data_IF_335857971846
#
_entry.id   IF_335857971846
#
_cell.length_a   1.000
_cell.length_b   1.000
_cell.length_c   1.000
_cell.angle_alpha   90.00
_cell.angle_beta   90.00
_cell.angle_gamma   90.00
#
_symmetry.space_group_name_H-M   'P 1'
#
loop_
_entity.id
_entity.type
_entity.pdbx_description
1 polymer ?
#
# COMPACT_ATOMS: atom_id res chain seq x y z
N UNK A 1 -20.10 37.08 -14.14
CA UNK A 1 -19.23 36.38 -13.59
C UNK A 1 -20.44 35.22 -13.58
N UNK A 2 -20.59 34.30 -14.55
CA UNK A 2 -21.43 32.79 -14.73
C UNK A 2 -20.93 32.14 -14.24
N UNK A 3 -22.39 31.58 -12.79
CA UNK A 3 -22.11 31.38 -12.31
C UNK A 3 -22.26 29.47 -12.56
N UNK A 4 -20.78 29.19 -12.39
CA UNK A 4 -21.04 27.52 -13.00
C UNK A 4 -21.54 26.78 -11.85
N UNK A 5 -22.18 26.10 -11.59
CA UNK A 5 -22.79 24.93 -10.49
C UNK A 5 -21.90 23.53 -10.01
N UNK A 6 -21.02 24.11 -9.15
CA UNK A 6 -19.64 22.68 -9.08
C UNK A 6 -20.74 21.94 -8.24
N UNK A 7 -20.91 20.55 -9.13
CA UNK A 7 -21.49 19.48 -8.22
C UNK A 7 -20.67 18.02 -8.64
N UNK A 8 -20.67 17.46 -6.69
CA UNK A 8 -20.33 16.41 -6.93
C UNK A 8 -20.31 15.30 -8.20
N UNK A 9 -19.60 14.49 -8.66
CA UNK A 9 -19.75 13.92 -9.32
C UNK A 9 -20.12 12.10 -8.68
N UNK A 10 -20.59 11.42 -9.18
CA UNK A 10 -21.17 9.82 -8.33
C UNK A 10 -19.56 9.53 -7.66
N UNK A 11 -18.32 9.65 -7.88
CA UNK A 11 -16.84 9.17 -7.94
C UNK A 11 -17.10 10.06 -6.35
N UNK A 12 -16.92 11.62 -6.68
CA UNK A 12 -17.13 12.51 -5.45
C UNK A 12 -17.37 11.81 -4.47
N UNK A 13 -19.12 11.72 -4.44
CA UNK A 13 -19.83 11.01 -3.00
C UNK A 13 -19.36 10.08 -2.61
N UNK A 14 -18.66 8.85 -2.95
CA UNK A 14 -17.86 7.64 -2.59
C UNK A 14 -16.75 8.53 -1.82
N UNK A 15 -15.58 9.67 -2.41
CA UNK A 15 -14.37 10.11 -1.96
C UNK A 15 -14.82 11.33 -0.52
N UNK A 16 -16.28 11.27 -0.59
CA UNK A 16 -16.75 12.13 0.10
C UNK A 16 -16.69 11.95 1.92
N UNK A 17 -17.23 10.21 1.73
CA UNK A 17 -17.22 9.47 2.79
C UNK A 17 -16.03 8.97 3.46
N UNK A 18 -14.92 9.04 2.81
CA UNK A 18 -14.11 8.76 3.31
C UNK A 18 -13.11 9.75 4.34
N UNK A 19 -12.37 9.04 5.38
CA UNK A 19 -11.77 10.21 6.17
C UNK A 19 -10.44 10.06 5.59
N UNK A 20 -9.78 9.97 4.12
CA UNK A 20 -8.51 10.68 3.98
C UNK A 20 -8.55 12.00 2.75
N UNK A 21 -7.05 11.98 2.30
CA UNK A 21 -6.84 12.79 1.41
C UNK A 21 -7.83 12.17 0.34
N UNK A 22 -8.53 13.44 -0.85
CA UNK A 22 -9.10 12.57 -2.08
C UNK A 22 -8.31 11.78 -3.29
N UNK A 23 -7.14 12.58 -3.15
CA UNK A 23 -6.53 11.51 -3.97
C UNK A 23 -5.90 10.47 -3.98
N UNK A 24 -5.80 9.51 -2.26
CA UNK A 24 -5.67 8.57 -1.63
C UNK A 24 -7.00 7.85 -2.00
N UNK A 25 -7.76 8.18 -1.56
CA UNK A 25 -9.59 7.86 -1.30
C UNK A 25 -9.65 7.59 -2.89
N UNK A 26 -9.45 7.96 -3.81
CA UNK A 26 -9.39 7.56 -5.55
C UNK A 26 -8.46 6.29 -5.90
N UNK A 27 -7.13 6.30 -5.20
CA UNK A 27 -6.82 5.00 -5.41
C UNK A 27 -7.12 3.92 -4.75
N UNK A 28 -7.69 3.94 -3.89
CA UNK A 28 -8.18 3.11 -3.01
C UNK A 28 -9.96 2.74 -3.53
N UNK A 29 -10.48 3.40 -3.99
CA UNK A 29 -11.97 3.28 -4.44
C UNK A 29 -11.29 2.57 -5.95
N UNK A 30 -10.57 2.87 -6.76
CA UNK A 30 -10.37 2.56 -8.06
C UNK A 30 -9.89 1.15 -8.23
N UNK A 31 -9.05 1.06 -6.78
CA UNK A 31 -8.65 -0.36 -6.43
C UNK A 31 -9.34 -1.68 -6.51
N UNK A 32 -10.55 -1.44 -6.00
CA UNK A 32 -11.56 -2.18 -5.84
C UNK A 32 -12.32 -2.81 -7.07
N UNK A 33 -12.36 -1.44 -8.04
CA UNK A 33 -13.25 -1.56 -9.16
C UNK A 33 -12.15 -2.44 -10.05
N UNK A 34 -11.05 -2.54 -10.19
CA UNK A 34 -9.44 -3.09 -10.96
C UNK A 34 -8.98 -4.36 -10.43
N UNK A 35 -9.69 -4.25 -9.44
CA UNK A 35 -9.60 -5.75 -8.41
C UNK A 35 -8.13 -5.68 -7.88
N UNK A 36 -7.16 -4.76 -7.10
CA UNK A 36 -5.67 -4.38 -7.22
C UNK A 36 -5.70 -3.93 -5.81
N UNK A 37 -6.46 -4.21 -4.76
CA UNK A 37 -6.26 -3.70 -3.40
C UNK A 37 -5.18 -3.96 -2.60
N UNK A 38 -4.39 -4.71 -2.81
CA UNK A 38 -3.45 -4.80 -1.86
C UNK A 38 -2.52 -4.12 -2.44
N UNK A 39 -2.01 -4.50 -3.85
CA UNK A 39 -0.51 -3.31 -3.87
C UNK A 39 -1.31 -1.74 -4.06
N UNK A 40 -2.18 -1.58 -3.36
CA UNK A 40 -2.73 -0.08 -3.98
C UNK A 40 -3.37 0.88 -2.38
N UNK A 41 -3.18 -0.38 -1.64
CA UNK A 41 -3.25 -0.15 -0.08
C UNK A 41 -1.29 0.40 0.51
N UNK A 42 -0.54 -0.74 -0.55
CA UNK A 42 0.93 -0.23 0.21
C UNK A 42 0.91 1.17 -1.10
N UNK A 43 0.96 1.35 -1.81
CA UNK A 43 1.16 2.55 -2.77
C UNK A 43 0.47 3.87 -1.88
N UNK A 44 -0.60 3.91 -1.23
CA UNK A 44 -1.33 4.49 -0.57
C UNK A 44 -0.99 5.12 0.51
N UNK A 45 -0.42 3.88 1.56
CA UNK A 45 0.32 4.28 2.78
C UNK A 45 1.71 4.81 2.20
N UNK A 46 2.41 4.21 1.18
CA UNK A 46 3.55 4.58 1.34
C UNK A 46 3.72 6.39 0.61
N UNK A 47 2.39 6.37 -0.03
CA UNK A 47 2.23 8.20 -0.33
C UNK A 47 1.83 8.87 0.74
N UNK A 48 1.66 8.43 1.89
CA UNK A 48 0.80 8.76 2.52
C UNK A 48 2.18 8.75 4.35
N UNK A 49 3.28 8.41 3.90
CA UNK A 49 4.37 7.94 5.39
C UNK A 49 5.66 8.80 3.90
N UNK A 50 7.01 8.54 4.58
CA UNK A 50 8.33 9.06 4.00
C UNK A 50 8.23 7.51 3.46
N UNK A 51 9.52 8.18 2.41
CA UNK A 51 10.49 6.96 1.39
C UNK A 51 10.79 5.46 2.41
N UNK A 52 10.20 4.23 1.54
CA UNK A 52 10.27 3.18 2.37
C UNK A 52 11.79 3.11 2.11
N UNK A 53 12.49 3.60 1.28
CA UNK A 53 13.91 3.79 0.74
C UNK A 53 14.63 4.95 1.71
N UNK A 54 15.55 4.39 2.45
CA UNK A 54 16.19 5.60 3.42
C UNK A 54 18.35 5.25 3.20
N UNK A 55 18.57 6.32 2.99
CA UNK A 55 20.20 6.43 3.25
C UNK A 55 20.29 7.21 3.37
N UNK A 56 22.20 7.56 4.14
CA UNK A 56 22.72 8.63 4.04
C UNK A 56 22.99 9.23 2.70
N UNK A 57 24.03 10.12 2.38
CA UNK A 57 24.37 10.88 0.75
C UNK A 57 25.50 10.07 0.60
N UNK A 58 26.32 9.32 1.19
CA UNK A 58 27.27 8.20 0.82
C UNK A 58 27.13 7.51 0.29
N UNK A 59 25.90 6.24 0.90
CA UNK A 59 25.22 5.54 -0.07
C UNK A 59 23.82 5.70 -0.63
N UNK A 60 23.60 6.87 -1.28
CA UNK A 60 22.18 7.08 -2.24
C UNK A 60 22.55 6.35 -3.63
N UNK A 61 23.57 6.31 -3.82
CA UNK A 61 24.16 5.30 -5.44
C UNK A 61 23.61 4.09 -4.80
N UNK A 62 23.99 3.12 -4.22
CA UNK A 62 23.56 1.53 -4.09
C UNK A 62 22.35 1.63 -3.83
N UNK A 63 21.43 2.57 -2.83
CA UNK A 63 19.73 2.34 -2.47
C UNK A 63 19.09 2.18 -3.98
N UNK A 64 19.33 3.65 -4.83
CA UNK A 64 18.85 3.64 -5.76
C UNK A 64 18.72 2.34 -6.61
N UNK A 65 20.16 1.51 -6.84
CA UNK A 65 20.68 0.65 -7.41
C UNK A 65 19.62 -0.62 -6.94
N UNK A 66 19.52 -0.52 -5.27
CA UNK A 66 18.76 -1.81 -4.61
C UNK A 66 17.13 -1.97 -5.36
N UNK A 67 16.82 -0.15 -4.79
CA UNK A 67 15.64 0.28 -6.00
C UNK A 67 15.47 0.12 -6.80
N UNK A 68 15.91 0.52 -7.49
CA UNK A 68 15.53 -0.13 -9.37
C UNK A 68 15.64 -1.33 -9.29
N UNK A 69 16.29 -2.45 -9.20
CA UNK A 69 16.51 -3.69 -8.66
C UNK A 69 14.68 -4.27 -8.18
N UNK A 70 14.32 -3.90 -7.48
CA UNK A 70 12.71 -3.97 -6.77
C UNK A 70 11.71 -3.01 -7.69
N UNK A 71 12.27 -2.61 -8.96
CA UNK A 71 11.26 -1.88 -9.69
C UNK A 71 10.59 -2.49 -10.77
N UNK A 72 11.74 -3.79 -10.97
CA UNK A 72 11.69 -4.73 -12.07
C UNK A 72 11.70 -4.40 -13.46
N UNK A 73 11.30 -4.66 -14.32
CA UNK A 73 11.06 -4.66 -15.59
C UNK A 73 10.27 -3.04 -16.12
N UNK A 74 9.21 -2.59 -15.15
CA UNK A 74 8.24 -1.37 -14.90
C UNK A 74 9.24 -0.52 -14.62
N UNK A 75 10.15 -0.19 -13.98
CA UNK A 75 10.90 1.17 -13.76
C UNK A 75 10.27 2.08 -12.96
N UNK A 76 8.81 1.53 -12.08
CA UNK A 76 8.49 2.26 -11.33
C UNK A 76 8.50 1.76 -9.70
N UNK A 77 8.95 3.29 -9.05
CA UNK A 77 8.93 3.70 -7.83
C UNK A 77 8.29 3.00 -6.58
N UNK A 78 6.36 3.13 -7.27
CA UNK A 78 5.31 2.37 -6.45
C UNK A 78 6.16 0.93 -6.56
N UNK A 79 5.56 0.58 -7.50
CA UNK A 79 6.08 -0.73 -7.51
C UNK A 79 6.64 -1.35 -7.14
N UNK A 80 8.47 -0.49 -7.11
CA UNK A 80 9.55 -1.22 -5.80
C UNK A 80 9.10 -0.94 -4.60
N UNK A 81 7.92 -0.08 -3.83
CA UNK A 81 7.38 0.24 -2.70
C UNK A 81 6.84 -1.03 -2.45
N UNK A 82 5.85 -1.56 -3.38
CA UNK A 82 5.03 -2.67 -2.73
C UNK A 82 6.15 -3.59 -3.05
N UNK A 83 7.22 -4.35 -3.77
CA UNK A 83 7.48 -5.42 -4.04
C UNK A 83 9.04 -5.52 -3.00
N UNK A 84 9.48 -3.61 -2.23
CA UNK A 84 10.25 -4.30 -0.73
C UNK A 84 9.24 -4.54 0.06
N UNK A 85 8.22 -4.03 0.37
CA UNK A 85 6.85 -4.28 1.55
C UNK A 85 5.93 -6.00 1.78
N UNK A 86 6.12 -6.26 0.48
CA UNK A 86 5.59 -7.92 0.33
C UNK A 86 6.99 -8.61 0.41
N UNK A 87 7.91 -8.50 0.55
CA UNK A 87 9.01 -9.36 0.22
C UNK A 87 9.67 -9.27 2.11
N UNK A 88 9.45 -8.23 2.14
CA UNK A 88 9.74 -8.17 3.73
C UNK A 88 8.75 -8.80 4.38
N UNK A 89 7.56 -8.20 4.01
CA UNK A 89 6.48 -9.40 5.37
C UNK A 89 6.51 -10.62 4.95
N UNK A 90 6.87 -11.51 4.12
CA UNK A 90 7.05 -12.43 3.74
C UNK A 90 7.85 -13.04 4.51
N UNK A 91 8.92 -12.65 4.08
CA UNK A 91 10.54 -12.97 5.12
C UNK A 91 10.02 -12.79 6.52
N UNK A 92 9.70 -12.05 6.82
CA UNK A 92 9.01 -11.78 8.56
C UNK A 92 8.16 -12.71 9.11
N UNK A 93 7.42 -13.38 7.82
CA UNK A 93 6.08 -14.37 8.59
C UNK A 93 6.65 -15.48 8.78
N UNK A 94 7.87 -16.24 7.42
CA UNK A 94 8.67 -17.44 7.24
C UNK A 94 9.62 -17.60 7.72
N UNK A 95 10.55 -16.53 7.86
CA UNK A 95 12.24 -16.76 8.44
C UNK A 95 12.69 -16.05 9.70
N UNK A 96 11.29 -15.06 10.23
CA UNK A 96 11.62 -13.92 11.26
C UNK A 96 11.75 -13.23 11.16
N UNK A 97 12.06 -12.15 12.17
CA UNK A 97 11.66 -10.87 12.10
C UNK A 97 13.24 -10.35 12.24
N UNK A 98 14.31 -11.34 12.66
CA UNK A 98 15.49 -10.86 12.46
C UNK A 98 15.86 -10.99 10.77
N UNK A 99 15.60 -11.80 10.23
CA UNK A 99 16.07 -11.97 8.94
C UNK A 99 15.12 -10.90 7.74
N UNK A 100 13.90 -10.52 7.98
CA UNK A 100 13.57 -9.17 7.87
C UNK A 100 14.51 -8.11 8.13
N UNK A 101 14.38 -7.53 9.14
CA UNK A 101 15.62 -6.87 9.43
C UNK A 101 16.90 -6.42 8.31
N UNK A 102 17.28 -8.29 8.35
CA UNK A 102 18.78 -8.49 7.64
C UNK A 102 18.29 -7.90 5.62
N UNK A 103 17.26 -8.43 5.87
CA UNK A 103 16.36 -7.83 3.94
C UNK A 103 16.22 -6.20 4.20
N UNK A 104 16.16 -5.72 5.33
CA UNK A 104 15.81 -4.16 5.18
C UNK A 104 17.11 -3.70 5.33
N UNK A 105 18.03 -3.81 5.89
CA UNK A 105 19.83 -3.43 5.90
C UNK A 105 20.26 -3.32 4.45
N UNK A 106 20.04 -4.51 3.52
CA UNK A 106 20.00 -5.06 2.25
C UNK A 106 19.84 -4.52 1.10
N UNK A 107 18.67 -3.93 1.46
CA UNK A 107 17.69 -3.14 0.53
C UNK A 107 17.52 -1.54 0.96
N UNK A 108 18.16 -1.27 2.01
CA UNK A 108 18.59 -0.03 1.90
C UNK A 108 16.62 0.37 2.46
N UNK A 109 16.17 -0.17 3.04
CA UNK A 109 14.78 -0.20 4.06
C UNK A 109 14.84 0.92 5.41
N UNK A 110 13.53 1.15 5.55
CA UNK A 110 13.24 1.80 6.72
C UNK A 110 12.25 0.91 7.32
N UNK A 111 12.97 -0.17 8.62
CA UNK A 111 11.71 -0.54 9.18
C UNK A 111 10.91 0.25 9.86
N UNK A 112 10.82 1.21 10.50
CA UNK A 112 9.88 2.16 11.03
C UNK A 112 9.14 2.25 9.93
N UNK A 113 8.81 2.65 8.93
CA UNK A 113 8.32 3.21 7.83
C UNK A 113 7.66 2.19 7.34
N UNK A 114 8.27 0.81 7.24
CA UNK A 114 7.53 -0.18 6.64
C UNK A 114 6.24 -0.64 7.95
N UNK A 115 6.80 -0.64 9.42
CA UNK A 115 5.61 -1.34 10.31
C UNK A 115 4.61 -0.01 10.16
N UNK A 116 4.76 1.48 9.85
CA UNK A 116 4.01 2.55 9.85
C UNK A 116 2.95 2.15 8.83
N UNK A 117 3.29 1.48 7.20
CA UNK A 117 2.59 1.09 6.40
C UNK A 117 1.96 -0.07 6.73
N UNK A 118 2.56 -1.15 7.38
CA UNK A 118 1.14 -2.23 7.66
C UNK A 118 0.26 -1.40 8.59
N UNK A 119 0.23 -0.90 8.96
CA UNK A 119 -0.69 -0.45 10.20
C UNK A 119 -1.93 0.29 9.15
N UNK A 120 -1.22 1.22 8.29
CA UNK A 120 -2.06 1.93 7.50
C UNK A 120 -2.77 0.98 6.18
N UNK A 121 -2.12 0.24 5.71
CA UNK A 121 -2.47 -0.77 4.91
C UNK A 121 -3.53 -1.50 5.70
N UNK A 122 -4.06 -1.80 6.84
CA UNK A 122 -4.68 -1.96 7.54
C UNK A 122 -6.10 -1.18 8.19
N UNK A 123 -5.69 0.04 8.29
CA UNK A 123 -6.33 1.08 8.45
C UNK A 123 -7.60 0.76 7.20
N UNK A 124 -6.69 1.62 6.25
CA UNK A 124 -7.94 1.53 4.61
C UNK A 124 -8.17 0.67 4.43
N UNK A 125 -8.07 -0.72 4.57
CA UNK A 125 -8.31 -1.87 4.83
C UNK A 125 -9.93 -1.91 4.94
N UNK A 126 -10.49 -1.52 6.42
CA UNK A 126 -11.12 -1.61 6.96
C UNK A 126 -11.92 0.04 6.98
N UNK A 127 -11.45 0.82 6.42
CA UNK A 127 -12.47 2.22 5.63
C UNK A 127 -12.68 1.38 4.40
N UNK A 128 -12.19 0.43 3.76
CA UNK A 128 -12.78 -0.11 2.34
C UNK A 128 -14.14 -1.10 2.73
N UNK A 129 -14.00 -1.67 4.03
CA UNK A 129 -14.77 -2.33 4.32
C UNK A 129 -16.01 -1.63 4.79
N UNK A 130 -15.55 -0.36 5.76
CA UNK A 130 -16.88 0.07 6.41
C UNK A 130 -18.06 0.94 5.13
N UNK A 131 -17.25 1.32 4.30
CA UNK A 131 -17.47 2.01 2.77
C UNK A 131 -18.45 0.80 2.24
N UNK A 132 -18.36 -0.55 2.77
CA UNK A 132 -19.12 -1.58 1.62
C UNK A 132 -18.61 -1.70 0.34
N UNK A 133 -17.41 -1.64 -0.38
CA UNK A 133 -16.67 -2.09 -1.22
C UNK A 133 -15.53 -2.85 -0.98
N UNK A 134 -15.08 -3.32 0.10
CA UNK A 134 -14.71 -4.86 -0.18
C UNK A 134 -15.61 -5.69 1.04
N UNK A 135 -15.31 -7.02 1.07
CA UNK A 135 -15.54 -8.00 2.15
C UNK A 135 -14.50 -7.97 3.26
N UNK A 136 -14.87 -8.00 4.22
CA UNK A 136 -14.35 -8.41 5.52
C UNK A 136 -13.89 -9.91 5.22
N UNK A 137 -12.55 -10.48 4.99
CA UNK A 137 -12.04 -11.76 4.85
C UNK A 137 -12.40 -12.05 6.49
N UNK A 138 -13.22 -12.20 6.98
CA UNK A 138 -13.33 -12.83 8.50
C UNK A 138 -14.55 -13.72 7.68
N UNK A 139 -13.91 -14.93 7.67
CA UNK A 139 -14.88 -16.36 7.27
C UNK A 139 -15.58 -16.77 6.23
N UNK A 140 -15.77 -16.83 5.48
CA UNK A 140 -15.90 -17.34 3.94
C UNK A 140 -15.35 -18.74 3.56
N UNK A 141 -15.05 -19.31 4.44
CA UNK A 141 -13.92 -20.65 4.03
C UNK A 141 -14.16 -21.75 4.97
N UNK A 142 -15.58 -21.75 6.54
CA UNK A 142 -16.02 -22.86 6.98
C UNK A 142 -16.90 -22.70 6.56
N UNK A 143 -17.53 -23.00 5.24
CA UNK A 143 -19.24 -23.51 5.18
C UNK A 143 -19.36 -23.90 3.97
N UNK A 144 -18.24 -24.49 3.10
CA UNK A 144 -18.42 -25.95 2.00
C UNK A 144 -17.97 -26.77 2.49
N UNK A 145 -18.43 -27.96 3.53
CA UNK A 145 -17.99 -28.95 4.53
C UNK A 145 -19.59 -29.77 3.55
N UNK A 146 -20.06 -30.72 2.91
CA UNK A 146 -20.21 -31.30 2.03
C UNK A 146 -20.53 -31.56 0.94
N UNK A 147 -19.88 -32.49 0.09
CA UNK A 147 -20.28 -34.16 -0.23
C UNK A 147 -19.14 -35.15 0.30
#
# INVERSE_FOLDING_TARGET
>A
KSGVSVELTSLGHHLARLPVAPRLGKILVLSTVFRCVEPCLTIAASLSERSVFSASYEHRAAMQQAKASLGAKDRSDHIASVNAFDRWTEIATRDGSAAARDYAHKYWLSEPTLRAITGLREQYRRLLASAGLITNITESSMADGEI
#
